data_IF_481741391055
#
_entry.id   IF_481741391055
#
_cell.length_a   1.000
_cell.length_b   1.000
_cell.length_c   1.000
_cell.angle_alpha   90.00
_cell.angle_beta   90.00
_cell.angle_gamma   90.00
#
_symmetry.space_group_name_H-M   'P 1'
#
loop_
_entity.id
_entity.type
_entity.pdbx_description
1 polymer ?
#
# COMPACT_ATOMS: atom_id res chain seq x y z
N UNK A 1 -7.00 1.33 38.09
CA UNK A 1 -5.56 1.46 37.64
C UNK A 1 -5.79 1.83 36.45
N UNK A 2 -5.47 2.77 35.72
CA UNK A 2 -4.96 3.52 33.99
C UNK A 2 -3.80 2.26 34.24
N UNK A 3 -4.25 1.88 32.77
CA UNK A 3 -3.05 0.70 32.15
C UNK A 3 -2.15 2.11 31.65
N UNK A 4 -0.68 2.71 32.63
CA UNK A 4 0.06 3.43 31.87
C UNK A 4 0.38 2.45 30.36
N UNK A 5 -0.20 3.35 29.33
CA UNK A 5 0.22 3.17 27.93
C UNK A 5 1.88 3.41 27.63
N UNK A 6 1.88 2.32 27.63
CA UNK A 6 3.69 2.43 27.01
C UNK A 6 3.53 3.14 25.71
N UNK A 7 4.09 4.27 25.49
CA UNK A 7 4.11 4.78 24.29
C UNK A 7 5.27 4.73 23.72
N UNK A 8 5.61 3.95 22.66
CA UNK A 8 6.38 3.17 22.09
C UNK A 8 6.75 4.26 20.95
N UNK A 9 7.63 4.86 20.95
CA UNK A 9 8.12 5.55 20.21
C UNK A 9 9.02 4.73 19.08
N UNK A 10 8.11 4.81 18.20
CA UNK A 10 9.36 4.16 17.06
C UNK A 10 9.73 5.65 16.10
N UNK A 11 11.07 5.46 16.38
CA UNK A 11 11.86 6.38 15.91
C UNK A 11 12.04 5.97 14.16
N UNK A 12 11.82 6.51 13.28
CA UNK A 12 11.57 5.94 12.02
C UNK A 12 13.04 7.23 11.73
N UNK A 13 14.30 7.05 11.47
CA UNK A 13 15.55 6.71 10.86
C UNK A 13 15.11 7.35 9.24
N UNK A 14 14.82 8.59 9.71
CA UNK A 14 14.19 8.96 8.24
C UNK A 14 15.12 9.81 7.10
N UNK A 15 14.89 10.03 6.17
CA UNK A 15 15.67 10.62 4.74
C UNK A 15 15.79 12.69 5.53
N UNK A 16 16.96 12.57 5.29
CA UNK A 16 17.76 13.81 5.48
C UNK A 16 17.03 15.08 5.95
N UNK A 17 16.03 15.12 6.41
CA UNK A 17 15.70 16.26 7.02
C UNK A 17 15.40 16.04 8.90
N UNK A 18 16.18 16.34 9.98
CA UNK A 18 15.76 16.51 11.30
C UNK A 18 16.44 14.79 12.12
N UNK A 19 17.19 14.88 12.44
CA UNK A 19 17.23 14.14 13.92
C UNK A 19 16.66 15.49 15.22
N UNK A 20 15.01 15.43 14.96
CA UNK A 20 14.74 16.44 16.04
C UNK A 20 14.14 15.61 16.89
N UNK A 21 14.43 14.13 17.53
CA UNK A 21 14.07 13.84 18.22
C UNK A 21 15.14 12.73 19.10
N UNK A 22 16.08 13.27 18.82
CA UNK A 22 16.95 12.43 19.81
C UNK A 22 16.05 11.94 21.50
N UNK A 23 15.67 10.24 21.67
CA UNK A 23 15.34 10.33 23.01
C UNK A 23 15.60 11.37 23.99
N UNK A 24 14.71 11.55 24.91
CA UNK A 24 15.13 12.23 26.31
C UNK A 24 15.75 11.31 26.74
N UNK A 25 16.99 11.62 27.54
CA UNK A 25 17.54 11.07 28.61
C UNK A 25 16.84 10.34 29.65
N UNK A 26 16.67 8.67 29.50
CA UNK A 26 15.78 8.02 30.28
C UNK A 26 14.36 7.51 29.80
N UNK A 27 13.87 7.80 28.52
CA UNK A 27 13.00 7.33 27.56
C UNK A 27 13.57 6.29 27.44
N UNK A 28 12.45 4.81 27.30
CA UNK A 28 12.60 3.71 26.87
C UNK A 28 12.08 3.63 25.24
N UNK A 29 12.97 3.43 24.24
CA UNK A 29 12.38 3.09 22.85
C UNK A 29 13.10 2.28 22.21
N UNK A 30 12.66 1.36 21.44
CA UNK A 30 13.40 0.18 20.28
C UNK A 30 13.47 1.27 19.43
N UNK A 31 15.00 0.70 19.32
CA UNK A 31 15.59 1.43 17.61
C UNK A 31 14.83 0.37 16.39
N UNK A 32 14.18 1.46 15.52
CA UNK A 32 13.68 1.03 14.31
C UNK A 32 14.44 1.29 12.54
N UNK A 33 15.11 0.53 12.18
CA UNK A 33 15.57 0.69 10.93
C UNK A 33 14.93 0.30 9.77
N UNK A 34 14.65 1.45 8.92
CA UNK A 34 13.85 1.21 7.78
C UNK A 34 14.70 1.08 6.45
N UNK A 35 14.04 -0.06 5.35
CA UNK A 35 14.57 -0.24 4.31
C UNK A 35 16.36 0.16 4.37
N UNK A 36 16.61 1.19 3.69
CA UNK A 36 18.34 1.24 3.04
C UNK A 36 19.11 1.53 4.85
N UNK A 37 18.44 1.98 5.69
CA UNK A 37 19.17 2.13 7.18
C UNK A 37 19.57 0.73 8.19
N UNK A 38 18.77 -0.08 7.58
CA UNK A 38 18.81 -1.69 8.39
C UNK A 38 20.62 -1.89 8.28
N UNK A 39 21.02 -1.21 7.01
CA UNK A 39 22.79 -1.65 6.93
C UNK A 39 23.73 -0.63 7.62
N UNK A 40 22.92 0.31 8.76
CA UNK A 40 24.30 0.94 9.38
C UNK A 40 24.32 0.48 10.59
N UNK A 41 24.85 1.17 11.74
CA UNK A 41 25.01 0.09 13.00
C UNK A 41 24.30 0.10 13.92
N UNK A 42 23.36 -1.23 14.25
CA UNK A 42 22.48 -1.55 14.42
C UNK A 42 22.67 -1.37 16.25
N UNK A 43 21.62 -0.62 16.60
CA UNK A 43 21.34 -1.11 18.21
C UNK A 43 20.92 -2.48 18.62
N UNK A 44 21.26 -2.95 20.00
CA UNK A 44 20.71 -3.81 20.55
C UNK A 44 18.94 -3.71 20.61
N UNK A 45 18.14 -4.86 20.22
CA UNK A 45 17.18 -5.11 20.26
C UNK A 45 16.46 -3.72 19.00
N UNK A 46 16.18 -3.95 17.93
CA UNK A 46 16.71 -3.38 17.22
C UNK A 46 15.54 -4.23 16.02
N UNK A 47 14.52 -3.24 15.32
CA UNK A 47 13.88 -4.12 14.83
C UNK A 47 14.20 -3.30 13.19
N UNK A 48 14.06 -4.36 11.87
CA UNK A 48 14.03 -3.87 10.76
C UNK A 48 12.51 -3.92 10.33
N UNK A 49 12.31 -2.74 9.03
CA UNK A 49 11.19 -2.22 9.05
C UNK A 49 11.07 -2.42 7.12
N UNK A 50 11.04 -3.32 6.59
CA UNK A 50 10.94 -3.42 4.54
C UNK A 50 9.79 -3.09 4.28
N UNK A 51 9.46 -2.28 3.90
CA UNK A 51 8.45 -2.02 3.47
C UNK A 51 8.62 -1.74 1.35
N UNK A 52 9.32 -1.27 1.03
CA UNK A 52 9.72 -1.75 -0.08
C UNK A 52 10.11 -2.97 -0.81
N UNK A 53 9.36 -3.11 -1.88
CA UNK A 53 9.56 -4.53 -2.63
C UNK A 53 11.22 -4.86 -2.85
N UNK A 54 11.34 -5.99 -2.75
CA UNK A 54 12.82 -6.55 -3.32
C UNK A 54 13.27 -6.27 -4.88
N UNK A 55 13.04 -5.77 -5.50
CA UNK A 55 12.83 -5.33 -6.61
C UNK A 55 13.50 -4.12 -6.56
N UNK A 56 13.01 -3.31 -5.90
CA UNK A 56 13.54 -1.78 -5.72
C UNK A 56 14.68 -1.73 -4.63
N UNK A 57 14.33 -2.71 -3.92
CA UNK A 57 16.03 -2.86 -3.04
C UNK A 57 17.03 -4.19 -2.45
N UNK A 58 17.38 -5.18 -3.73
CA UNK A 58 17.79 -6.36 -4.20
C UNK A 58 18.41 -6.41 -2.53
N UNK A 59 19.62 -5.85 -2.43
CA UNK A 59 20.88 -5.12 -1.83
C UNK A 59 20.49 -5.40 0.04
N UNK A 60 19.15 -4.56 0.01
CA UNK A 60 18.79 -5.17 1.42
C UNK A 60 18.24 -6.10 1.83
N UNK A 61 17.82 -7.16 0.84
CA UNK A 61 16.79 -7.98 1.35
C UNK A 61 18.36 -9.01 1.27
N UNK A 62 19.25 -9.12 0.27
CA UNK A 62 20.75 -10.02 0.93
C UNK A 62 21.14 -10.09 1.60
N UNK A 63 21.30 -8.42 2.10
CA UNK A 63 22.10 -7.92 3.50
C UNK A 63 21.45 -8.61 4.47
N UNK A 64 19.84 -8.31 4.91
CA UNK A 64 18.93 -9.00 5.88
C UNK A 64 19.55 -10.90 5.44
N UNK A 65 19.04 -11.09 4.50
CA UNK A 65 19.81 -12.83 4.51
C UNK A 65 21.12 -13.46 5.23
N UNK A 66 21.83 -12.32 5.09
CA UNK A 66 23.29 -12.66 5.30
C UNK A 66 23.36 -12.43 6.80
N UNK A 67 22.54 -11.40 7.54
CA UNK A 67 22.71 -10.40 9.13
C UNK A 67 21.30 -10.76 9.60
N UNK A 68 20.61 -11.31 9.78
CA UNK A 68 19.20 -11.39 9.67
C UNK A 68 18.99 -11.57 11.57
N UNK A 69 20.18 -11.86 12.18
CA UNK A 69 20.81 -12.17 13.66
C UNK A 69 21.04 -10.92 14.41
N UNK A 70 21.03 -9.60 13.78
CA UNK A 70 21.27 -8.42 14.23
C UNK A 70 20.05 -7.98 14.74
N UNK A 71 18.87 -8.35 14.41
CA UNK A 71 17.76 -7.74 14.36
C UNK A 71 17.21 -8.59 15.20
N UNK A 72 16.35 -7.61 16.05
CA UNK A 72 14.90 -8.76 17.35
C UNK A 72 13.95 -8.89 16.92
N UNK A 73 13.76 -8.55 15.59
CA UNK A 73 12.82 -8.60 14.67
C UNK A 73 12.97 -8.17 12.83
N UNK A 74 12.36 -8.52 12.23
CA UNK A 74 12.47 -8.15 10.80
C UNK A 74 10.81 -8.25 10.42
N UNK A 75 10.52 -6.70 10.33
CA UNK A 75 9.19 -6.80 9.88
C UNK A 75 8.85 -6.86 8.79
N UNK A 76 8.50 -7.39 7.36
CA UNK A 76 8.77 -7.59 6.12
C UNK A 76 7.16 -8.08 5.48
N UNK A 77 7.31 -7.86 4.16
CA UNK A 77 6.07 -8.46 3.19
C UNK A 77 6.83 -9.27 2.24
N UNK A 78 8.27 -9.27 1.85
CA UNK A 78 8.91 -10.32 0.89
C UNK A 78 9.07 -11.70 1.37
N UNK A 79 8.70 -12.61 0.77
CA UNK A 79 8.44 -14.13 0.92
C UNK A 79 9.70 -15.12 1.54
N UNK A 80 10.91 -14.38 0.93
CA UNK A 80 11.85 -15.15 1.22
C UNK A 80 12.42 -14.30 2.61
N UNK A 81 12.79 -13.23 2.86
CA UNK A 81 12.60 -12.91 4.35
C UNK A 81 11.72 -13.50 5.15
N UNK A 82 10.67 -13.62 5.05
CA UNK A 82 9.49 -14.38 5.76
C UNK A 82 10.04 -15.52 6.53
N UNK A 83 10.74 -16.00 5.53
CA UNK A 83 11.33 -17.74 5.74
C UNK A 83 12.62 -17.28 7.04
N UNK A 84 13.36 -16.45 7.42
CA UNK A 84 14.16 -16.60 8.42
C UNK A 84 13.02 -16.43 9.88
N UNK A 85 14.23 -16.86 10.72
CA UNK A 85 13.42 -17.22 12.07
C UNK A 85 12.55 -16.29 12.81
N UNK A 86 13.07 -14.76 12.55
CA UNK A 86 12.87 -13.48 13.54
C UNK A 86 11.64 -12.74 12.71
N UNK A 87 11.44 -13.28 11.10
CA UNK A 87 10.62 -12.38 10.27
C UNK A 87 9.22 -12.41 10.44
N UNK A 88 8.57 -11.15 10.57
CA UNK A 88 6.94 -10.93 10.65
C UNK A 88 6.79 -10.44 9.58
N UNK A 89 5.18 -10.94 9.11
CA UNK A 89 4.61 -10.82 8.02
C UNK A 89 4.48 -8.69 8.26
N UNK A 90 4.47 -7.85 7.18
CA UNK A 90 3.48 -6.96 7.31
C UNK A 90 2.73 -6.68 6.12
N UNK A 91 2.03 -5.55 6.16
CA UNK A 91 1.26 -5.12 5.16
C UNK A 91 1.18 -3.94 5.29
N UNK A 92 1.91 -3.05 4.17
CA UNK A 92 2.09 -1.43 4.37
C UNK A 92 0.98 -0.80 3.69
N UNK A 93 -0.28 -0.13 4.15
CA UNK A 93 -1.75 -0.23 3.81
C UNK A 93 -1.84 0.98 4.28
N UNK A 94 -2.48 2.01 4.18
CA UNK A 94 -3.07 3.06 4.25
C UNK A 94 -4.49 3.92 3.66
N UNK A 95 -5.14 4.67 4.58
CA UNK A 95 -6.23 5.25 3.68
C UNK A 95 -5.66 7.14 3.87
N UNK A 96 -5.75 7.76 2.77
CA UNK A 96 -5.01 8.81 2.74
C UNK A 96 -6.61 9.98 2.18
N UNK A 97 -7.61 9.23 1.38
CA UNK A 97 -8.87 10.11 1.49
C UNK A 97 -10.25 9.21 1.53
N UNK A 98 -11.35 10.01 2.32
CA UNK A 98 -12.64 9.24 2.22
C UNK A 98 -13.68 10.04 2.07
N UNK A 99 -14.05 9.48 1.40
CA UNK A 99 -15.85 10.05 0.26
C UNK A 99 -16.86 9.22 0.28
N UNK A 100 -17.75 9.98 0.23
CA UNK A 100 -19.60 9.68 0.35
C UNK A 100 -20.03 10.23 -0.92
N UNK A 101 -19.18 10.74 -2.10
CA UNK A 101 -19.43 11.43 -2.93
C UNK A 101 -20.29 10.45 -4.10
N UNK A 102 -21.36 11.31 -4.70
CA UNK A 102 -22.22 10.79 -5.79
C UNK A 102 -21.19 9.80 -6.93
N UNK A 103 -21.26 9.09 -7.18
CA UNK A 103 -20.31 8.27 -8.33
C UNK A 103 -20.98 9.04 -10.16
N UNK A 104 -20.23 9.89 -10.86
CA UNK A 104 -19.95 9.79 -12.19
C UNK A 104 -19.87 8.66 -12.91
N UNK A 105 -21.17 8.72 -14.17
CA UNK A 105 -20.95 7.39 -14.88
C UNK A 105 -20.87 7.63 -16.14
N UNK A 106 -21.10 9.24 -16.41
CA UNK A 106 -20.36 9.76 -18.04
C UNK A 106 -18.81 9.50 -18.55
N UNK A 107 -18.44 9.78 -17.38
CA UNK A 107 -16.91 8.97 -17.30
C UNK A 107 -15.87 8.31 -16.28
N UNK A 108 -16.63 6.91 -16.42
CA UNK A 108 -16.62 6.30 -15.06
C UNK A 108 -15.48 5.63 -14.28
N UNK A 109 -14.17 5.53 -15.84
CA UNK A 109 -13.03 5.38 -15.21
C UNK A 109 -11.95 6.05 -14.80
N UNK A 110 -11.04 6.01 -14.10
CA UNK A 110 -9.71 7.06 -13.45
C UNK A 110 -8.61 5.74 -13.82
N UNK A 111 -7.32 6.60 -14.18
CA UNK A 111 -6.10 5.80 -13.78
C UNK A 111 -5.43 7.29 -13.22
N UNK A 112 -4.18 6.72 -11.87
CA UNK A 112 -3.72 7.80 -11.95
C UNK A 112 -1.49 7.16 -11.83
N UNK A 113 -1.15 7.84 -12.56
CA UNK A 113 0.56 7.20 -13.52
C UNK A 113 1.30 8.25 -12.75
N UNK A 114 2.50 7.84 -12.72
CA UNK A 114 3.60 8.59 -12.23
C UNK A 114 4.55 8.86 -13.73
N UNK A 115 5.67 10.21 -13.73
CA UNK A 115 6.13 9.93 -14.94
C UNK A 115 7.83 8.71 -14.52
N UNK A 116 8.35 8.98 -13.76
CA UNK A 116 8.94 8.12 -12.90
C UNK A 116 8.51 6.20 -12.85
N UNK A 117 8.80 5.41 -14.10
CA UNK A 117 8.63 4.44 -14.13
C UNK A 117 10.23 3.78 -13.86
N UNK A 118 10.14 2.89 -12.53
CA UNK A 118 10.94 2.42 -12.09
C UNK A 118 11.09 1.27 -12.20
N UNK A 119 10.17 0.82 -12.27
CA UNK A 119 9.13 -1.10 -12.36
C UNK A 119 8.88 -1.07 -13.39
N UNK A 120 8.42 -2.68 -14.06
CA UNK A 120 8.10 -2.95 -15.17
C UNK A 120 6.46 -2.42 -15.17
N UNK A 121 5.98 -2.86 -13.78
CA UNK A 121 4.64 -2.47 -13.74
C UNK A 121 4.38 -1.06 -13.46
N UNK A 122 5.25 -0.49 -13.02
CA UNK A 122 4.68 1.35 -13.12
C UNK A 122 4.97 1.79 -14.91
N UNK A 123 6.47 0.86 -15.69
CA UNK A 123 6.40 1.32 -17.53
C UNK A 123 5.02 1.11 -17.57
N UNK A 124 4.57 -0.42 -17.24
CA UNK A 124 3.22 -0.66 -17.98
C UNK A 124 2.03 0.45 -17.83
N UNK A 125 2.00 0.94 -16.30
CA UNK A 125 0.71 1.91 -16.11
C UNK A 125 0.55 3.03 -16.60
N UNK A 126 2.61 3.62 -16.88
CA UNK A 126 2.53 4.99 -17.62
C UNK A 126 2.27 4.68 -18.78
N UNK A 127 2.15 3.06 -19.62
CA UNK A 127 1.91 3.10 -20.47
C UNK A 127 0.60 3.34 -21.34
N UNK A 128 -0.47 2.51 -20.22
CA UNK A 128 -1.44 2.15 -20.16
C UNK A 128 -2.21 4.16 -20.29
N UNK A 129 -1.96 4.73 -19.41
CA UNK A 129 -2.68 6.18 -18.87
C UNK A 129 -2.19 6.68 -20.49
N UNK A 130 -0.98 6.73 -21.34
CA UNK A 130 -0.29 7.20 -22.28
C UNK A 130 -1.38 7.13 -23.78
N UNK A 131 -1.68 6.19 -23.40
CA UNK A 131 -2.43 5.26 -24.92
C UNK A 131 -3.88 5.31 -24.99
N UNK A 132 -4.11 5.55 -23.22
CA UNK A 132 -5.65 5.92 -23.42
C UNK A 132 -6.23 7.09 -22.68
N UNK A 133 -5.32 7.54 -22.87
CA UNK A 133 -5.51 9.69 -22.42
C UNK A 133 -7.14 10.01 -22.87
N UNK A 134 -7.28 9.34 -24.04
CA UNK A 134 -8.71 10.33 -24.92
C UNK A 134 -9.62 8.99 -24.70
N UNK A 135 -10.08 8.17 -23.99
CA UNK A 135 -10.50 7.16 -23.91
C UNK A 135 -11.07 7.38 -22.33
N UNK A 136 -10.58 7.43 -21.08
CA UNK A 136 -10.80 7.12 -19.96
C UNK A 136 -9.76 8.61 -19.02
N UNK A 137 -10.53 8.52 -18.07
CA UNK A 137 -9.74 9.96 -17.15
C UNK A 137 -8.21 9.57 -16.77
N UNK A 138 -6.99 10.12 -17.15
CA UNK A 138 -5.43 10.23 -16.68
C UNK A 138 -4.92 11.23 -15.97
N UNK A 139 -4.71 11.26 -14.89
CA UNK A 139 -4.56 11.61 -13.68
C UNK A 139 -2.55 11.47 -13.46
N UNK A 140 -1.98 12.50 -12.89
CA UNK A 140 -0.55 12.25 -12.09
C UNK A 140 0.00 13.24 -13.55
N UNK A 141 1.39 12.40 -13.26
CA UNK A 141 2.69 13.13 -13.72
C UNK A 141 2.87 12.54 -14.93
N UNK A 142 2.74 11.65 -15.57
CA UNK A 142 2.62 10.60 -16.87
C UNK A 142 3.46 11.19 -17.88
N UNK A 143 2.66 12.56 -18.18
CA UNK A 143 2.75 13.25 -19.40
C UNK A 143 3.29 14.39 -19.32
N UNK A 144 3.91 14.91 -18.25
CA UNK A 144 4.67 16.12 -17.57
C UNK A 144 3.58 16.83 -16.85
N UNK A 145 2.54 16.22 -16.57
CA UNK A 145 1.52 16.63 -15.99
C UNK A 145 1.75 16.92 -13.83
N UNK A 146 0.63 17.51 -13.67
CA UNK A 146 0.55 17.69 -12.15
C UNK A 146 0.50 16.54 -11.09
N UNK A 147 0.95 16.64 -9.92
CA UNK A 147 0.48 15.94 -8.81
C UNK A 147 -0.79 15.75 -8.86
N UNK A 148 -1.87 14.62 -8.58
CA UNK A 148 -3.43 14.30 -8.31
C UNK A 148 -3.12 14.02 -6.55
N UNK A 149 -3.98 14.42 -6.36
CA UNK A 149 -4.96 14.06 -4.64
C UNK A 149 -5.63 13.04 -5.84
N UNK A 150 -5.91 12.33 -4.24
CA UNK A 150 -7.30 11.18 -4.38
C UNK A 150 -8.64 11.85 -4.40
N UNK A 151 -8.56 12.55 -4.13
CA UNK A 151 -10.19 13.85 -4.27
C UNK A 151 -10.44 13.45 -6.16
N UNK A 152 -9.15 13.77 -6.99
CA UNK A 152 -9.21 14.33 -8.22
C UNK A 152 -9.06 12.70 -8.96
N UNK A 153 -9.04 11.85 -8.54
CA UNK A 153 -9.01 10.44 -8.86
C UNK A 153 -10.03 9.55 -8.92
N UNK A 154 -10.70 9.79 -7.40
CA UNK A 154 -11.18 8.60 -7.10
C UNK A 154 -12.81 8.85 -6.48
N UNK A 155 -12.96 10.45 -5.87
CA UNK A 155 -14.17 10.76 -5.30
C UNK A 155 -15.33 10.50 -6.30
N UNK A 156 -15.19 11.29 -7.55
CA UNK A 156 -16.33 10.80 -8.63
C UNK A 156 -16.61 9.26 -9.29
N UNK A 157 -15.68 8.71 -9.46
CA UNK A 157 -15.14 7.67 -10.31
C UNK A 157 -16.19 6.32 -9.42
N UNK A 158 -17.09 5.54 -10.41
CA UNK A 158 -17.17 4.37 -9.77
C UNK A 158 -16.25 3.44 -10.00
N UNK A 159 -15.11 3.23 -11.36
CA UNK A 159 -14.05 2.79 -11.29
C UNK A 159 -12.46 3.38 -11.26
N UNK A 160 -11.81 2.36 -10.68
CA UNK A 160 -10.18 2.98 -11.34
C UNK A 160 -8.81 2.19 -10.85
N UNK A 161 -8.45 2.03 -12.24
CA UNK A 161 -7.19 1.30 -12.77
C UNK A 161 -6.13 1.84 -11.64
N UNK A 162 -6.07 0.30 -10.69
CA UNK A 162 -5.10 0.07 -9.52
C UNK A 162 -4.09 -0.75 -9.71
N UNK A 163 -3.24 -0.34 -10.12
CA UNK A 163 -1.99 -1.31 -10.45
C UNK A 163 -0.34 -0.85 -9.40
N UNK A 164 -0.44 -2.27 -8.66
CA UNK A 164 0.63 -2.17 -7.55
C UNK A 164 2.37 -1.91 -8.36
N UNK A 165 3.01 -1.21 -7.40
CA UNK A 165 4.44 -1.42 -8.11
C UNK A 165 4.87 -2.87 -8.22
N UNK A 166 4.45 -3.70 -7.56
CA UNK A 166 5.59 -4.94 -7.68
C UNK A 166 4.14 -6.21 -7.62
N UNK A 167 4.25 -7.43 -7.94
CA UNK A 167 3.20 -8.40 -7.59
C UNK A 167 3.86 -9.80 -6.27
N UNK A 168 3.10 -9.21 -4.97
CA UNK A 168 3.67 -10.58 -3.91
C UNK A 168 2.47 -10.80 -3.76
N UNK A 169 1.93 -12.09 -2.50
CA UNK A 169 0.99 -12.27 -1.83
C UNK A 169 0.33 -11.12 -1.18
N UNK A 170 1.61 -10.69 0.16
CA UNK A 170 1.24 -9.77 0.77
C UNK A 170 1.49 -8.45 0.63
N UNK A 171 1.49 -8.45 -0.95
CA UNK A 171 1.93 -6.95 -1.08
C UNK A 171 0.54 -6.29 -2.12
N UNK A 172 -0.13 -5.50 -1.19
CA UNK A 172 -0.96 -4.35 -1.35
C UNK A 172 -0.81 -2.57 -0.75
N UNK A 173 -1.60 -2.10 -1.24
CA UNK A 173 -0.71 -0.82 -0.31
C UNK A 173 -1.91 0.11 -0.43
N UNK A 174 -2.09 1.42 0.29
CA UNK A 174 -2.86 2.46 -0.58
C UNK A 174 -3.35 2.77 -1.31
N UNK A 175 -3.17 2.25 -2.46
CA UNK A 175 -3.96 2.62 -4.00
C UNK A 175 -5.40 1.67 -3.81
N UNK A 176 -5.48 0.24 -3.38
CA UNK A 176 -6.24 -0.41 -3.41
C UNK A 176 -7.34 0.15 -2.07
N UNK A 177 -6.86 0.19 -1.20
CA UNK A 177 -7.02 1.04 0.15
C UNK A 177 -7.94 2.06 -0.27
N UNK A 178 -7.32 3.08 -0.80
CA UNK A 178 -8.10 4.20 -0.95
C UNK A 178 -9.55 3.87 -2.09
N UNK A 179 -9.18 3.65 -2.91
CA UNK A 179 -10.77 3.14 -3.85
C UNK A 179 -11.55 2.71 -3.03
N UNK A 180 -11.67 1.29 -1.85
CA UNK A 180 -12.43 1.40 -0.84
C UNK A 180 -13.20 2.16 -0.06
N UNK A 181 -12.15 3.29 0.32
CA UNK A 181 -12.87 4.61 1.30
C UNK A 181 -13.51 5.43 0.42
N UNK A 182 -13.61 5.52 -0.44
CA UNK A 182 -13.87 6.49 -2.17
C UNK A 182 -15.27 5.38 -2.27
N UNK A 183 -15.66 4.05 -2.44
CA UNK A 183 -16.86 3.34 -2.68
C UNK A 183 -16.64 3.25 -4.54
N UNK A 184 -15.08 3.26 -4.55
CA UNK A 184 -14.73 3.11 -6.44
C UNK A 184 -14.50 1.67 -6.37
N UNK A 185 -14.90 1.10 -7.41
CA UNK A 185 -14.51 -0.21 -7.41
C UNK A 185 -12.48 -0.10 -8.64
N UNK A 186 -11.85 -1.13 -7.63
CA UNK A 186 -10.80 -1.25 -8.51
C UNK A 186 -10.75 -2.06 -9.43
N UNK A 187 -9.87 -1.80 -10.82
CA UNK A 187 -9.78 -2.66 -12.22
C UNK A 187 -8.27 -2.84 -11.34
N UNK A 188 -8.11 -4.24 -10.42
CA UNK A 188 -6.55 -4.47 -9.97
C UNK A 188 -5.67 -5.27 -10.24
N UNK A 189 -4.75 -4.71 -10.50
CA UNK A 189 -3.25 -5.70 -11.12
C UNK A 189 -2.44 -5.65 -9.75
N UNK A 190 -2.40 -6.81 -8.97
CA UNK A 190 -1.64 -7.12 -7.68
C UNK A 190 -1.54 -8.02 -7.00
N UNK A 191 -1.62 -8.03 -5.71
CA UNK A 191 -2.07 -9.32 -5.01
C UNK A 191 -2.84 -10.10 -5.89
N UNK A 192 -2.26 -11.48 -5.94
CA UNK A 192 -3.47 -12.33 -6.18
C UNK A 192 -4.24 -12.55 -4.95
N UNK A 193 -3.90 -12.51 -3.71
CA UNK A 193 -4.66 -13.09 -2.60
C UNK A 193 -5.30 -12.26 -1.80
N UNK A 194 -5.92 -11.19 -3.13
CA UNK A 194 -6.18 -9.11 -2.27
C UNK A 194 -7.67 -10.41 -1.61
N UNK A 195 -8.13 -11.14 -1.84
CA UNK A 195 -9.57 -11.58 -1.66
C UNK A 195 -9.72 -12.45 -0.03
N UNK A 196 -8.06 -12.50 0.12
CA UNK A 196 -8.08 -13.21 1.44
C UNK A 196 -8.01 -12.11 2.76
N UNK A 197 -8.27 -10.67 2.11
CA UNK A 197 -8.29 -9.68 2.89
C UNK A 197 -9.70 -8.67 2.88
N UNK A 198 -9.96 -8.65 1.16
CA UNK A 198 -11.19 -8.17 1.25
C UNK A 198 -12.10 -8.36 -0.01
N UNK A 199 -13.48 -8.39 0.35
CA UNK A 199 -14.56 -9.08 -0.60
C UNK A 199 -13.96 -9.01 -2.27
N UNK A 200 -13.59 -10.02 -2.84
CA UNK A 200 -13.42 -10.33 -4.45
C UNK A 200 -14.83 -9.84 -5.22
N UNK A 201 -15.98 -9.85 -4.74
CA UNK A 201 -17.05 -9.27 -6.18
C UNK A 201 -17.48 -7.91 -6.08
N UNK A 202 -16.52 -7.13 -4.87
CA UNK A 202 -16.39 -5.70 -5.25
C UNK A 202 -14.79 -5.22 -5.55
N UNK A 203 -13.87 -6.23 -6.34
CA UNK A 203 -12.65 -6.17 -7.11
C UNK A 203 -12.65 -6.68 -8.36
N UNK A 204 -12.17 -5.90 -9.15
CA UNK A 204 -12.04 -6.48 -10.72
C UNK A 204 -10.66 -7.01 -10.81
N UNK A 205 -10.15 -8.00 -10.30
CA UNK A 205 -9.00 -8.77 -10.76
C UNK A 205 -8.42 -8.88 -12.46
N UNK A 206 -7.74 -8.52 -12.55
CA UNK A 206 -7.03 -8.92 -13.92
C UNK A 206 -5.28 -9.33 -13.89
N UNK A 207 -4.88 -9.74 -14.76
CA UNK A 207 -3.93 -10.25 -14.95
C UNK A 207 -2.97 -9.58 -16.69
N UNK A 208 -3.25 -9.21 -16.62
CA UNK A 208 -2.60 -8.50 -17.94
C UNK A 208 -3.42 -6.89 -18.80
N UNK A 209 -2.28 -6.32 -19.96
CA UNK A 209 -3.24 -4.99 -20.12
C UNK A 209 -4.18 -5.69 -20.57
N UNK A 210 -4.52 -6.50 -21.46
CA UNK A 210 -5.53 -7.20 -22.20
C UNK A 210 -6.61 -7.37 -21.59
N UNK A 211 -6.45 -7.42 -20.32
CA UNK A 211 -7.76 -7.77 -19.09
C UNK A 211 -8.08 -6.48 -19.07
N UNK A 212 -7.40 -5.61 -18.84
CA UNK A 212 -7.66 -4.07 -18.42
C UNK A 212 -8.37 -3.50 -19.64
N UNK A 213 -7.91 -3.40 -21.14
CA UNK A 213 -8.54 -2.66 -22.31
C UNK A 213 -9.84 -3.60 -22.55
N UNK A 214 -10.15 -4.96 -22.37
CA UNK A 214 -11.30 -5.50 -22.83
C UNK A 214 -12.41 -5.01 -21.18
N UNK A 215 -11.88 -4.86 -19.89
CA UNK A 215 -12.37 -4.69 -18.59
C UNK A 215 -12.93 -2.65 -19.18
N UNK A 216 -12.38 -2.06 -19.88
CA UNK A 216 -12.96 -0.79 -19.93
C UNK A 216 -13.58 -0.57 -20.84
N UNK A 217 -13.68 -1.38 -21.99
CA UNK A 217 -14.87 -1.75 -23.13
C UNK A 217 -15.46 -1.95 -22.27
N UNK A 218 -16.04 -2.80 -21.85
CA UNK A 218 -17.37 -3.89 -21.12
C UNK A 218 -18.05 -2.58 -20.04
N UNK A 219 -17.33 -2.07 -19.53
CA UNK A 219 -17.71 -0.65 -18.04
C UNK A 219 -17.32 0.50 -18.60
N UNK A 220 -17.74 1.07 -20.09
CA UNK A 220 -18.22 2.01 -20.71
C UNK A 220 -19.87 1.95 -21.01
N UNK A 221 -20.01 0.72 -21.74
CA UNK A 221 -20.94 0.49 -21.96
C UNK A 221 -22.53 -0.06 -20.95
N UNK A 222 -21.73 -0.63 -19.44
CA UNK A 222 -22.12 -1.41 -18.79
C UNK A 222 -22.02 -0.95 -17.20
N UNK A 223 -21.32 -0.11 -17.04
CA UNK A 223 -20.46 0.11 -15.43
C UNK A 223 -21.50 0.60 -14.90
N UNK A 224 -22.56 1.66 -15.25
CA UNK A 224 -23.44 1.59 -14.22
C UNK A 224 -23.88 0.47 -13.71
N UNK A 225 -24.64 -0.61 -14.56
CA UNK A 225 -25.30 -1.35 -14.07
C UNK A 225 -24.73 -2.50 -13.07
N UNK A 226 -22.79 -2.77 -13.96
CA UNK A 226 -22.08 -3.57 -12.88
C UNK A 226 -21.94 -3.12 -11.92
N UNK A 227 -21.43 -1.53 -11.47
CA UNK A 227 -21.62 -0.82 -9.90
C UNK A 227 -22.50 -1.29 -8.95
N UNK A 228 -23.67 -0.95 -9.75
CA UNK A 228 -24.95 -1.14 -8.62
C UNK A 228 -25.06 -2.80 -8.02
N UNK A 229 -24.93 -3.43 -9.16
CA UNK A 229 -24.59 -5.26 -8.48
C UNK A 229 -23.65 -5.66 -7.61
N UNK A 230 -23.22 -4.57 -7.70
CA UNK A 230 -21.40 -4.99 -6.62
C UNK A 230 -21.32 -3.57 -5.61
N UNK A 231 -22.89 -3.24 -5.14
CA UNK A 231 -23.03 -2.35 -4.13
C UNK A 231 -22.65 -3.05 -2.60
N UNK A 232 -23.17 -4.33 -2.25
CA UNK A 232 -23.12 -5.11 -0.88
C UNK A 232 -21.55 -5.39 -0.83
N UNK A 233 -20.72 -5.38 -1.78
CA UNK A 233 -19.55 -6.18 -1.58
C UNK A 233 -18.81 -4.52 -1.52
N UNK A 234 -19.17 -3.90 -2.64
CA UNK A 234 -18.14 -2.34 -2.34
C UNK A 234 -18.64 -1.55 -0.79
N UNK A 235 -19.41 -1.86 0.21
CA UNK A 235 -20.01 -1.48 1.60
C UNK A 235 -19.17 -2.60 2.21
N UNK A 236 -19.11 -3.89 2.16
CA UNK A 236 -18.06 -4.67 2.72
C UNK A 236 -16.71 -4.34 2.92
N UNK A 237 -16.54 -3.52 1.81
CA UNK A 237 -14.77 -3.55 1.22
C UNK A 237 -14.54 -2.49 2.37
N UNK A 238 -15.63 -1.08 2.17
CA UNK A 238 -15.24 -0.04 2.18
C UNK A 238 -15.51 -0.06 4.14
N UNK A 239 -15.70 -1.31 4.72
CA UNK A 239 -15.81 -1.62 6.22
C UNK A 239 -14.61 -2.14 6.60
N UNK A 240 -14.40 -3.28 5.65
CA UNK A 240 -12.39 -3.61 5.86
C UNK A 240 -11.33 -3.13 6.12
N UNK A 241 -11.76 -1.98 5.57
CA UNK A 241 -10.54 -1.02 4.42
C UNK A 241 -10.29 -0.52 6.21
N UNK A 242 -11.07 0.14 6.99
CA UNK A 242 -10.86 0.53 8.16
C UNK A 242 -9.55 -0.28 9.20
N UNK A 243 -9.29 -1.74 8.90
CA UNK A 243 -8.29 -2.23 10.07
C UNK A 243 -7.21 -1.48 9.13
N UNK A 244 -6.99 -1.01 8.02
CA UNK A 244 -5.64 -0.72 7.37
C UNK A 244 -5.81 0.69 6.82
N UNK A 245 -6.73 1.94 7.88
CA UNK A 245 -6.55 3.01 7.61
C UNK A 245 -5.46 3.93 8.24
N UNK A 246 -4.75 2.97 8.99
CA UNK A 246 -3.29 3.46 9.21
C UNK A 246 -2.12 2.44 9.76
N UNK A 247 -1.16 2.37 9.11
CA UNK A 247 -0.22 1.71 9.05
C UNK A 247 0.63 1.22 10.99
N UNK A 248 0.10 2.23 11.22
CA UNK A 248 0.83 2.37 12.42
C UNK A 248 -0.02 1.92 13.97
N UNK A 249 -1.62 2.01 13.47
CA UNK A 249 -2.49 1.14 14.47
C UNK A 249 -2.73 -0.26 13.50
N UNK A 250 -2.45 -0.55 12.83
CA UNK A 250 -3.22 -1.73 12.62
C UNK A 250 -1.41 -2.79 12.82
N UNK A 251 -0.23 -1.76 12.80
CA UNK A 251 1.02 -2.29 13.12
C UNK A 251 1.13 -2.60 14.79
N UNK A 252 0.62 -1.80 15.72
CA UNK A 252 0.80 -1.67 16.80
C UNK A 252 -0.49 -3.02 17.31
N UNK A 253 -1.29 -2.62 16.43
CA UNK A 253 -2.79 -3.79 17.21
C UNK A 253 -2.27 -5.17 16.96
N UNK A 254 -1.42 -5.32 15.90
CA UNK A 254 -0.68 -7.11 15.85
C UNK A 254 0.42 -7.19 16.76
N UNK A 255 1.18 -6.26 16.84
CA UNK A 255 2.45 -6.57 17.28
C UNK A 255 2.95 -5.85 18.31
N UNK A 256 2.17 -5.04 19.23
CA UNK A 256 2.20 -4.16 20.19
C UNK A 256 2.94 -5.01 21.16
N UNK A 257 2.15 -6.02 21.76
CA UNK A 257 2.60 -7.22 23.25
C UNK A 257 4.05 -7.79 22.45
N UNK A 258 4.42 -7.68 21.64
CA UNK A 258 5.72 -8.59 21.20
C UNK A 258 6.82 -7.71 21.40
N UNK A 259 6.65 -6.32 20.87
CA UNK A 259 7.25 -4.63 20.80
C UNK A 259 7.39 -4.23 22.65
N UNK A 260 6.33 -4.48 23.33
CA UNK A 260 6.30 -3.98 24.75
C UNK A 260 7.61 -4.47 25.68
N UNK A 261 7.75 -5.90 25.31
CA UNK A 261 8.69 -6.78 25.51
C UNK A 261 9.97 -6.52 25.77
N UNK A 262 10.48 -5.59 24.56
CA UNK A 262 11.88 -5.03 23.81
C UNK A 262 12.32 -4.28 24.78
N UNK A 263 11.29 -3.01 25.72
CA UNK A 263 11.44 -2.08 27.07
C UNK A 263 11.45 -1.79 27.79
#
# INVERSE_FOLDING_TARGET
MEKDSVRIKMFWVNDFHFVEYAPKVGEKYIPCYKDFYVKNRVEPNAIALIREPRLIQPSICEYLEKHWDKFRYIFTHDSELLKLPNAKPIIWAGVWHWSDCEKDFDHPISIVAPEKAQTPLKVLRKQIAFDLQDTIDCYGTFNGGEWAKCEDYLEKYPYSIVMENYIDDLWFTEKICNCFANNTVPIYLGSKKITDYFNGDGIIQVNSRTEIEQMIDYLIEHGREDYFSRLDAIKDNRERVKEYESFETWFMNRYGDILGELL
#
